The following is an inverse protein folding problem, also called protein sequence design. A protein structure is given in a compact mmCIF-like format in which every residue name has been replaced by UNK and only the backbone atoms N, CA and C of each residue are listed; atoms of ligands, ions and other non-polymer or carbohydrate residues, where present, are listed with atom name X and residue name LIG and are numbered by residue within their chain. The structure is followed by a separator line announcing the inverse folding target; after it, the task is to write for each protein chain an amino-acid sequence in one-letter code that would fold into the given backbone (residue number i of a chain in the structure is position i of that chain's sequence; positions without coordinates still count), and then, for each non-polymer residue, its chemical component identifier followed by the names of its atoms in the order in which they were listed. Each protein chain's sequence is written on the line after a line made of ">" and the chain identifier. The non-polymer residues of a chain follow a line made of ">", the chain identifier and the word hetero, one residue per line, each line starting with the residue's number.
data_IF_268616068432
#
_entry.id   IF_268616068432
#
_cell.length_a   1.000
_cell.length_b   1.000
_cell.length_c   1.000
_cell.angle_alpha   90.00
_cell.angle_beta   90.00
_cell.angle_gamma   90.00
#
_symmetry.space_group_name_H-M   'P 1'
#
loop_
_entity.id
_entity.type
_entity.pdbx_description
1 polymer ?
#
# COMPACT_ATOMS: atom_id res chain seq x y z
N UNK A 1 -16.65 25.59 7.72
CA UNK A 1 -16.34 24.33 7.77
C UNK A 1 -17.22 23.77 7.58
N UNK A 2 -17.67 22.87 6.53
CA UNK A 2 -18.39 22.01 5.74
C UNK A 2 -18.62 20.61 6.63
N UNK A 3 -19.87 19.91 7.61
CA UNK A 3 -19.96 18.89 8.27
C UNK A 3 -19.28 17.87 7.25
N UNK A 4 -18.20 17.10 8.38
CA UNK A 4 -18.09 15.39 7.44
C UNK A 4 -19.10 14.49 7.13
N UNK A 5 -19.31 14.19 5.78
CA UNK A 5 -20.42 13.36 5.89
C UNK A 5 -20.68 11.89 6.77
N UNK A 6 -21.86 11.51 7.45
CA UNK A 6 -21.99 10.18 7.88
C UNK A 6 -20.58 9.07 7.34
N UNK A 7 -20.50 8.89 5.44
CA UNK A 7 -19.77 8.01 5.26
C UNK A 7 -18.23 8.10 5.31
N UNK A 8 -17.65 9.59 5.26
CA UNK A 8 -16.51 10.14 5.31
C UNK A 8 -16.24 9.73 6.69
N UNK A 9 -17.25 10.02 8.06
CA UNK A 9 -16.85 9.72 9.22
C UNK A 9 -16.25 7.91 9.51
N UNK A 10 -17.45 7.10 8.97
CA UNK A 10 -17.47 6.01 8.83
C UNK A 10 -16.02 5.28 8.40
N UNK A 11 -15.86 5.29 7.01
CA UNK A 11 -14.56 5.32 6.45
C UNK A 11 -12.94 5.68 6.96
N UNK A 12 -13.33 6.71 7.75
CA UNK A 12 -12.20 7.38 8.80
C UNK A 12 -12.06 6.33 10.08
N UNK A 13 -13.14 6.07 10.67
CA UNK A 13 -13.56 4.61 12.12
C UNK A 13 -12.76 3.48 12.04
N UNK A 14 -13.29 3.23 10.13
CA UNK A 14 -12.85 1.58 9.81
C UNK A 14 -11.52 1.80 9.38
N UNK A 15 -10.88 3.12 8.57
CA UNK A 15 -9.42 3.18 8.76
C UNK A 15 -8.43 3.17 9.67
N UNK A 16 -8.88 3.59 10.92
CA UNK A 16 -8.06 3.30 12.04
C UNK A 16 -8.55 2.12 12.81
N UNK A 17 -9.41 1.47 12.57
CA UNK A 17 -9.44 -0.02 12.98
C UNK A 17 -8.86 -0.88 12.64
N UNK A 18 -8.67 -0.78 11.16
CA UNK A 18 -7.88 -1.63 10.65
C UNK A 18 -6.62 -1.36 10.62
N UNK A 19 -5.98 -0.19 10.87
CA UNK A 19 -4.72 0.36 11.08
C UNK A 19 -4.20 -0.24 12.59
N UNK A 20 -4.96 -0.31 13.38
CA UNK A 20 -4.51 -0.68 14.70
C UNK A 20 -5.02 -2.20 15.12
N UNK A 21 -5.32 -2.62 14.17
CA UNK A 21 -5.52 -5.02 14.36
C UNK A 21 -6.73 -4.86 15.20
N UNK A 22 -7.58 -4.00 15.32
CA UNK A 22 -9.09 -5.01 16.05
C UNK A 22 -9.41 -5.77 15.68
N UNK A 23 -9.90 -6.77 16.71
CA UNK A 23 -9.95 -7.96 16.85
C UNK A 23 -11.10 -8.61 15.69
N UNK A 24 -12.09 -7.70 15.39
CA UNK A 24 -13.01 -8.15 13.94
C UNK A 24 -13.11 -7.86 13.07
N UNK A 25 -11.67 -7.64 12.46
CA UNK A 25 -11.40 -7.49 11.21
C UNK A 25 -11.87 -8.70 10.06
N UNK A 26 -11.92 -9.57 10.17
CA UNK A 26 -12.82 -10.74 9.21
C UNK A 26 -14.45 -10.27 9.26
N UNK A 27 -14.57 -9.62 9.78
CA UNK A 27 -16.11 -9.41 9.52
C UNK A 27 -16.15 -8.81 8.64
N UNK A 28 -15.06 -7.37 8.25
CA UNK A 28 -15.00 -6.29 6.91
C UNK A 28 -15.80 -7.31 5.47
N UNK A 29 -14.49 -8.86 5.77
CA UNK A 29 -15.26 -9.61 4.14
C UNK A 29 -16.08 -10.23 4.26
N UNK A 30 -17.06 -9.67 4.78
CA UNK A 30 -18.79 -9.59 5.15
C UNK A 30 -19.40 -8.85 4.65
N UNK A 31 -19.00 -7.98 4.04
CA UNK A 31 -19.72 -6.35 3.67
C UNK A 31 -20.33 -6.87 2.67
N UNK A 32 -21.26 -6.53 2.07
CA UNK A 32 -21.42 -6.51 0.74
C UNK A 32 -20.75 -6.07 -0.16
N UNK A 33 -20.29 -6.52 -1.23
CA UNK A 33 -19.57 -6.10 -2.51
C UNK A 33 -19.64 -4.37 -2.78
N UNK A 34 -20.49 -3.57 -2.77
CA UNK A 34 -20.41 -2.49 -2.98
C UNK A 34 -20.35 -1.45 -2.08
N UNK A 35 -20.22 -1.97 -1.19
CA UNK A 35 -19.80 -1.29 0.36
C UNK A 35 -18.11 -1.66 0.46
N UNK A 36 -17.56 -2.99 0.33
CA UNK A 36 -16.43 -3.25 0.21
C UNK A 36 -15.67 -3.10 -0.57
N UNK A 37 -16.21 -3.05 -1.79
CA UNK A 37 -15.49 -2.24 -3.38
C UNK A 37 -15.08 -0.58 -3.07
N UNK A 38 -16.31 -0.05 -2.24
CA UNK A 38 -16.23 1.56 -1.67
C UNK A 38 -15.05 1.68 -0.98
N UNK A 39 -14.89 0.91 -0.28
CA UNK A 39 -14.12 0.68 1.24
C UNK A 39 -12.43 0.72 0.46
N UNK A 40 -12.16 0.39 -0.02
CA UNK A 40 -10.96 -0.84 -0.69
C UNK A 40 -10.05 0.31 -1.52
N UNK A 41 -11.24 1.40 -2.40
CA UNK A 41 -10.73 2.51 -3.06
C UNK A 41 -10.54 4.10 -2.48
N UNK A 42 -11.44 4.09 -1.42
CA UNK A 42 -11.01 4.92 0.17
C UNK A 42 -9.97 4.82 0.69
N UNK A 43 -9.31 3.73 1.44
CA UNK A 43 -8.74 3.56 2.39
C UNK A 43 -7.13 3.77 2.30
N UNK A 44 -6.48 4.22 3.26
CA UNK A 44 -5.18 4.95 3.37
C UNK A 44 -4.36 3.92 3.18
N UNK A 45 -2.63 3.58 2.57
CA UNK A 45 -2.24 3.17 1.77
C UNK A 45 -2.08 2.02 3.17
N UNK A 46 -1.86 2.21 4.69
CA UNK A 46 -1.79 1.54 5.76
C UNK A 46 -2.10 0.16 5.83
N UNK A 47 -3.51 1.21 5.86
CA UNK A 47 -5.21 0.02 6.29
C UNK A 47 -5.02 -0.68 4.64
N UNK A 48 -4.91 -0.53 3.69
CA UNK A 48 -5.11 -1.15 2.36
C UNK A 48 -4.19 -2.48 2.46
N UNK A 49 -2.75 -1.98 3.18
CA UNK A 49 -2.33 -3.40 3.09
C UNK A 49 -2.51 -4.26 4.67
N UNK A 50 -2.49 -3.67 5.43
CA UNK A 50 -2.87 -4.59 6.73
C UNK A 50 -4.45 -5.52 5.83
N UNK A 51 -5.27 -5.14 5.26
CA UNK A 51 -6.75 -5.39 5.04
C UNK A 51 -5.84 -6.66 3.71
N UNK A 52 -4.88 -6.08 2.75
CA UNK A 52 -4.72 -6.50 1.60
C UNK A 52 -4.17 -8.08 2.43
N UNK A 53 -2.85 -8.09 3.27
CA UNK A 53 -1.99 -9.01 4.43
C UNK A 53 -2.77 -10.40 4.85
N UNK A 54 -4.16 -9.45 5.39
CA UNK A 54 -5.32 -10.74 6.12
C UNK A 54 -6.14 -11.23 5.06
N UNK A 55 -6.80 -10.91 3.38
CA UNK A 55 -7.40 -11.25 3.03
C UNK A 55 -6.39 -12.46 2.14
N UNK A 56 -4.72 -12.59 2.35
CA UNK A 56 -3.94 -13.41 1.54
C UNK A 56 -3.60 -15.08 2.62
N UNK A 57 -3.36 -14.09 3.71
CA UNK A 57 -3.45 -15.16 5.43
C UNK A 57 -5.09 -16.18 4.90
N UNK A 58 -6.10 -15.65 4.86
CA UNK A 58 -7.68 -16.75 4.73
C UNK A 58 -7.00 -17.29 3.96
N UNK A 59 -6.66 -17.35 2.87
CA UNK A 59 -6.90 -18.07 1.40
C UNK A 59 -5.60 -19.34 1.95
N UNK A 60 -4.75 -19.02 2.86
CA UNK A 60 -3.53 -20.32 3.12
C UNK A 60 -4.24 -21.21 4.55
N UNK A 61 -5.05 -20.65 5.27
CA UNK A 61 -5.51 -21.17 6.03
C UNK A 61 -7.07 -22.60 5.64
N UNK A 62 -7.97 -21.73 4.80
CA UNK A 62 -9.19 -22.39 4.48
C UNK A 62 -8.33 -23.54 3.13
N UNK A 63 -7.55 -25.00 3.63
CA UNK A 63 -7.20 -25.73 2.68
C UNK A 63 -8.27 -25.66 1.70
N UNK A 64 -7.56 -26.47 0.46
CA UNK A 64 -8.15 -26.63 -0.62
C UNK A 64 -9.32 -28.24 -0.10
N UNK A 65 -10.39 -27.18 -0.36
CA UNK A 65 -11.92 -28.53 -0.09
C UNK A 65 -12.16 -28.41 -1.46
N UNK A 66 -11.67 -29.28 -2.05
CA UNK A 66 -12.02 -29.15 -3.83
C UNK A 66 -13.48 -29.05 -4.09
N UNK A 67 -14.74 -28.83 -3.62
CA UNK A 67 -16.24 -28.96 -3.87
C UNK A 67 -17.12 -27.40 -3.53
N UNK A 68 -16.96 -26.41 -4.56
CA UNK A 68 -17.35 -25.37 -4.49
C UNK A 68 -16.76 -24.26 -5.66
N UNK A 69 -17.90 -24.39 -6.69
CA UNK A 69 -18.12 -23.61 -8.03
C UNK A 69 -18.27 -22.24 -7.70
N UNK A 70 -17.44 -21.67 -6.96
CA UNK A 70 -17.55 -20.23 -6.47
C UNK A 70 -15.98 -19.76 -6.54
N UNK A 71 -15.38 -20.12 -7.13
CA UNK A 71 -13.69 -19.55 -7.34
C UNK A 71 -14.03 -18.23 -8.14
N UNK A 72 -15.09 -17.73 -8.72
CA UNK A 72 -15.01 -16.49 -9.52
C UNK A 72 -15.33 -15.62 -8.64
N UNK A 73 -16.27 -15.59 -6.94
CA UNK A 73 -15.98 -14.28 -6.38
C UNK A 73 -14.66 -14.32 -6.05
N UNK A 74 -13.54 -14.75 -6.07
CA UNK A 74 -12.32 -14.85 -4.56
C UNK A 74 -11.41 -13.98 -6.04
N UNK A 75 -11.93 -14.10 -7.34
CA UNK A 75 -10.48 -13.76 -8.19
C UNK A 75 -10.64 -12.28 -8.58
N UNK A 76 -12.47 -11.90 -8.45
CA UNK A 76 -12.49 -10.21 -8.99
C UNK A 76 -11.50 -9.64 -7.38
N UNK A 77 -11.78 -9.69 -6.49
CA UNK A 77 -10.87 -9.92 -5.10
C UNK A 77 -9.59 -9.15 -5.61
N UNK A 78 -8.67 -9.37 -6.27
CA UNK A 78 -8.04 -9.50 -6.43
C UNK A 78 -7.52 -7.57 -7.19
N UNK A 79 -8.01 -7.56 -7.91
CA UNK A 79 -8.23 -7.15 -9.28
C UNK A 79 -8.53 -5.57 -8.74
N UNK A 80 -9.41 -5.46 -7.67
CA UNK A 80 -9.91 -4.36 -6.90
C UNK A 80 -8.66 -3.94 -6.22
N UNK A 81 -8.12 -4.36 -5.61
CA UNK A 81 -6.59 -4.02 -4.84
C UNK A 81 -5.66 -3.69 -5.66
N UNK A 82 -5.55 -4.61 -6.76
CA UNK A 82 -4.25 -3.96 -7.90
C UNK A 82 -4.44 -2.45 -8.49
N UNK A 83 -6.14 -2.06 -8.51
CA UNK A 83 -6.61 -1.18 -8.73
C UNK A 83 -6.38 -0.23 -7.77
N UNK A 84 -6.54 -0.06 -6.60
CA UNK A 84 -6.95 1.01 -5.62
C UNK A 84 -5.15 0.72 -5.09
N UNK A 85 -4.36 0.06 -5.50
CA UNK A 85 -2.66 0.21 -5.34
C UNK A 85 -2.33 1.23 -6.17
N UNK A 86 -2.86 0.74 -7.79
CA UNK A 86 -2.66 2.10 -8.95
C UNK A 86 -3.04 3.35 -8.85
N UNK A 87 -4.56 3.46 -8.00
CA UNK A 87 -4.82 5.03 -7.69
C UNK A 87 -3.98 5.29 -6.80
N UNK A 88 -4.00 5.10 -5.45
CA UNK A 88 -2.87 4.93 -4.67
C UNK A 88 -1.45 6.29 -4.84
N UNK A 89 -1.00 5.32 -6.03
CA UNK A 89 0.74 4.96 -6.70
C UNK A 89 0.63 6.63 -7.70
N UNK A 90 -0.35 6.55 -8.49
CA UNK A 90 -0.49 7.76 -9.23
C UNK A 90 -0.78 9.12 -8.56
N UNK A 91 -1.76 8.88 -7.60
CA UNK A 91 -1.94 10.07 -6.79
C UNK A 91 -0.77 10.70 -5.79
N UNK A 92 -0.11 9.86 -5.46
CA UNK A 92 1.46 10.22 -4.47
C UNK A 92 2.40 10.67 -5.23
N UNK A 93 2.76 10.10 -6.56
CA UNK A 93 3.79 10.40 -7.43
C UNK A 93 3.48 10.49 -9.03
N UNK A 94 2.80 11.67 -9.52
CA UNK A 94 2.04 11.46 -10.48
C UNK A 94 3.20 12.11 -11.53
N UNK A 95 4.59 12.49 -11.24
CA UNK A 95 5.57 12.42 -11.73
C UNK A 95 6.10 11.09 -12.04
N UNK A 96 6.49 9.78 -11.37
CA UNK A 96 6.89 8.63 -11.93
C UNK A 96 6.14 7.88 -13.17
N UNK A 97 4.55 8.58 -13.35
CA UNK A 97 4.09 8.00 -14.12
C UNK A 97 4.48 8.10 -15.44
N UNK A 98 4.56 9.92 -15.73
CA UNK A 98 5.35 10.18 -16.92
C UNK A 98 6.44 9.79 -17.09
N UNK A 99 7.39 9.29 -16.61
CA UNK A 99 8.77 9.13 -16.79
C UNK A 99 8.35 7.21 -17.10
N UNK A 100 7.75 6.38 -16.21
CA UNK A 100 7.28 5.20 -16.73
C UNK A 100 6.71 4.92 -18.92
N UNK A 101 5.89 5.95 -18.46
CA UNK A 101 5.36 6.14 -20.18
C UNK A 101 6.36 6.27 -21.43
N UNK A 102 7.29 7.25 -20.73
CA UNK A 102 8.52 7.52 -21.82
C UNK A 102 9.18 7.15 -21.96
N UNK A 103 9.71 5.87 -20.70
CA UNK A 103 10.79 4.73 -20.93
C UNK A 103 10.09 3.44 -21.95
N UNK A 104 8.83 3.52 -21.67
CA UNK A 104 7.99 2.17 -22.63
C UNK A 104 8.25 2.36 -23.80
N UNK A 105 7.88 3.73 -24.43
CA UNK A 105 8.17 4.08 -25.83
C UNK A 105 9.22 4.32 -26.48
N UNK A 106 10.93 4.00 -25.76
CA UNK A 106 11.92 4.16 -26.11
C UNK A 106 12.93 3.01 -27.02
N UNK A 107 12.27 1.75 -26.62
CA UNK A 107 12.68 0.39 -26.63
C UNK A 107 12.08 -0.09 -28.16
N UNK A 108 11.06 0.45 -29.02
CA UNK A 108 10.51 -0.09 -30.45
C UNK A 108 11.49 0.11 -31.53
N UNK A 109 12.94 0.00 -31.48
CA UNK A 109 13.29 0.26 -32.94
C UNK A 109 14.38 -0.96 -33.47
N UNK A 110 14.88 -2.15 -32.36
CA UNK A 110 15.45 -2.73 -32.85
C UNK A 110 14.89 -4.65 -32.57
N UNK A 111 14.08 -4.85 -34.27
CA UNK A 111 13.46 -6.09 -34.26
C UNK A 111 14.12 -7.77 -33.80
N UNK A 112 14.24 -8.02 -32.61
CA UNK A 112 13.99 -8.98 -32.19
C UNK A 112 12.53 -10.05 -31.63
N UNK A 113 12.47 -10.98 -32.05
CA UNK A 113 10.55 -11.44 -31.70
C UNK A 113 11.26 -12.37 -30.84
N UNK A 114 11.80 -11.47 -29.46
CA UNK A 114 11.59 -12.60 -28.33
C UNK A 114 9.81 -12.88 -27.93
N UNK A 115 9.48 -13.87 -28.15
CA UNK A 115 8.08 -14.17 -26.86
C UNK A 115 8.96 -14.83 -25.68
N UNK A 116 8.72 -13.71 -25.04
CA UNK A 116 8.26 -13.31 -23.66
C UNK A 116 8.04 -11.89 -23.76
N UNK A 117 6.76 -11.81 -23.03
CA UNK A 117 6.58 -11.92 -21.36
C UNK A 117 4.80 -11.77 -21.51
N UNK A 118 4.12 -12.39 -20.71
CA UNK A 118 3.00 -12.49 -20.24
C UNK A 118 2.76 -10.94 -19.93
N UNK A 119 1.70 -9.91 -20.33
CA UNK A 119 1.90 -8.57 -20.02
C UNK A 119 1.48 -9.01 -18.32
N UNK A 120 2.32 -9.07 -17.69
CA UNK A 120 2.14 -8.47 -16.06
C UNK A 120 2.13 -7.14 -15.82
N UNK A 121 0.25 -7.10 -15.85
CA UNK A 121 0.77 -5.29 -14.71
C UNK A 121 1.53 -5.54 -13.93
N UNK A 122 2.14 -3.94 -13.94
CA UNK A 122 2.69 -3.71 -12.97
C UNK A 122 2.28 -4.29 -11.82
N UNK A 123 3.35 -4.79 -10.21
CA UNK A 123 2.73 -5.33 -9.03
C UNK A 123 2.75 -3.84 -8.22
N UNK A 124 1.53 -3.07 -8.48
CA UNK A 124 0.99 -1.59 -7.64
C UNK A 124 1.37 -1.60 -6.52
N UNK A 125 1.32 -3.02 -5.55
CA UNK A 125 1.56 -3.13 -4.31
C UNK A 125 3.35 -2.74 -4.14
N UNK A 126 3.99 -3.85 -4.58
CA UNK A 126 5.61 -3.27 -4.69
C UNK A 126 5.87 -2.50 -4.72
N UNK A 127 5.55 -1.88 -6.25
CA UNK A 127 6.10 -0.23 -6.85
C UNK A 127 5.49 0.72 -6.09
N UNK A 128 4.53 0.81 -4.59
CA UNK A 128 4.09 1.12 -4.03
C UNK A 128 5.16 1.35 -2.64
N UNK A 129 5.47 0.47 -2.00
CA UNK A 129 6.30 0.52 -0.98
C UNK A 129 7.38 0.54 -1.36
N UNK A 130 8.52 -0.18 -2.30
CA UNK A 130 9.21 0.45 -2.91
C UNK A 130 9.70 1.66 -3.11
N UNK A 131 8.85 2.58 -3.90
CA UNK A 131 8.65 4.01 -3.77
C UNK A 131 8.69 4.87 -2.16
N UNK A 132 8.07 4.23 -1.42
CA UNK A 132 7.98 4.77 0.25
C UNK A 132 8.93 4.37 0.73
N UNK A 133 9.95 3.56 1.03
CA UNK A 133 11.19 3.24 1.61
C UNK A 133 11.77 3.85 1.23
N UNK A 134 12.32 4.33 -0.83
CA UNK A 134 13.18 5.41 -1.09
C UNK A 134 12.71 6.61 -0.37
N UNK A 135 11.87 7.63 -0.43
CA UNK A 135 11.24 8.41 0.31
C UNK A 135 11.52 8.45 1.92
N UNK A 136 11.11 7.75 2.38
CA UNK A 136 11.86 7.41 3.54
C UNK A 136 13.55 7.68 3.87
N UNK A 137 14.71 6.71 3.07
CA UNK A 137 15.31 6.73 3.07
C UNK A 137 16.53 7.88 2.69
N UNK A 138 15.65 8.97 1.31
CA UNK A 138 16.14 10.07 0.94
C UNK A 138 16.06 10.87 2.17
N UNK A 139 15.28 11.23 2.62
CA UNK A 139 14.63 12.11 3.81
C UNK A 139 15.32 11.76 5.34
N UNK A 140 15.79 10.78 5.28
CA UNK A 140 16.96 10.05 6.50
C UNK A 140 17.91 10.33 6.44
N UNK A 141 18.63 10.39 4.73
CA UNK A 141 19.93 10.98 4.38
C UNK A 141 20.63 11.63 4.27
N UNK A 142 19.14 13.13 3.81
CA UNK A 142 19.29 14.37 4.31
C UNK A 142 19.97 14.76 6.10
N UNK A 143 19.08 14.20 6.53
CA UNK A 143 19.16 14.02 8.02
C UNK A 143 20.35 13.64 8.69
N UNK A 144 21.18 12.38 8.42
CA UNK A 144 22.38 11.71 8.46
C UNK A 144 23.76 12.38 8.11
N UNK A 145 23.71 13.68 6.95
CA UNK A 145 24.45 14.31 6.55
C UNK A 145 24.19 15.83 7.96
N UNK A 146 23.86 15.94 8.91
CA UNK A 146 23.42 17.10 9.62
C UNK A 146 25.00 17.10 10.66
N UNK A 147 25.74 17.87 10.91
CA UNK A 147 26.58 17.72 12.11
C UNK A 147 26.08 16.99 13.63
N UNK A 148 24.47 17.31 13.89
CA UNK A 148 23.94 16.41 15.17
C UNK A 148 23.82 15.17 14.74
N UNK A 149 23.71 15.02 13.89
CA UNK A 149 23.31 13.51 13.47
C UNK A 149 24.34 12.30 15.03
N UNK A 150 23.66 11.17 15.87
CA UNK A 150 24.45 10.72 16.60
C UNK A 150 24.94 8.96 15.95
N UNK A 151 24.50 9.04 14.41
CA UNK A 151 24.89 7.78 14.46
C UNK A 151 23.98 6.92 14.12
N UNK A 152 22.97 6.90 14.60
CA UNK A 152 21.79 5.78 14.96
C UNK A 152 21.07 6.07 13.48
N UNK A 153 21.17 5.40 12.66
CA UNK A 153 19.95 5.93 11.30
C UNK A 153 18.88 4.93 11.59
N UNK A 154 18.31 3.97 12.39
CA UNK A 154 17.03 2.90 12.80
C UNK A 154 16.60 3.73 13.54
N UNK A 155 17.00 4.94 14.39
CA UNK A 155 16.33 6.31 15.50
C UNK A 155 15.64 7.02 14.85
N UNK A 156 15.65 7.75 13.26
CA UNK A 156 15.78 8.68 13.00
C UNK A 156 14.18 9.00 12.67
N UNK A 157 13.41 9.96 13.00
CA UNK A 157 11.88 9.38 12.72
C UNK A 157 11.98 10.58 11.13
N UNK A 158 10.92 9.59 10.42
CA UNK A 158 10.65 10.36 9.58
C UNK A 158 9.70 11.49 9.13
N UNK A 159 9.45 12.21 8.25
CA UNK A 159 8.87 13.47 8.44
C UNK A 159 7.34 12.72 9.12
N UNK A 160 6.23 13.93 8.91
CA UNK A 160 4.69 13.86 9.25
C UNK A 160 4.18 13.73 7.63
N UNK A 161 4.39 14.70 6.89
CA UNK A 161 4.37 14.44 5.47
C UNK A 161 4.33 12.95 5.16
N UNK A 162 5.59 12.21 5.43
CA UNK A 162 5.78 10.32 5.32
C UNK A 162 4.40 10.04 5.84
N UNK A 163 4.27 9.88 7.16
CA UNK A 163 3.23 9.39 8.02
C UNK A 163 1.77 9.48 7.81
N UNK A 164 1.38 10.96 6.96
CA UNK A 164 0.37 11.37 6.35
C UNK A 164 0.09 10.73 5.06
N UNK A 165 1.42 10.24 4.81
CA UNK A 165 1.01 9.75 3.20
C UNK A 165 0.99 8.06 3.27
N UNK A 166 0.92 7.71 4.57
CA UNK A 166 0.46 6.10 4.49
C UNK A 166 -0.95 6.15 5.15
N UNK A 167 -1.62 7.61 5.57
CA UNK A 167 -2.68 8.09 6.37
C UNK A 167 -2.81 7.31 7.55
N UNK A 168 -1.80 7.43 8.76
CA UNK A 168 -1.11 7.81 9.97
C UNK A 168 -2.26 8.75 10.24
N UNK A 169 -3.02 8.70 11.30
CA UNK A 169 -4.05 9.82 11.69
C UNK A 169 -3.61 9.25 13.24
N UNK A 170 -2.91 9.48 13.89
CA UNK A 170 -2.88 8.88 15.72
C UNK A 170 -1.79 10.33 16.01
N UNK A 171 -1.91 10.23 17.27
CA UNK A 171 -1.00 10.64 18.22
C UNK A 171 0.08 9.86 17.78
N UNK A 172 1.73 10.73 18.44
CA UNK A 172 3.01 10.34 18.09
C UNK A 172 3.19 8.30 18.98
N UNK A 173 2.61 7.82 18.41
CA UNK A 173 3.29 6.52 19.21
C UNK A 173 4.65 6.14 18.74
N UNK A 174 5.98 6.78 19.60
CA UNK A 174 6.93 6.81 18.74
C UNK A 174 7.28 5.56 17.88
N UNK A 175 6.95 4.49 17.91
CA UNK A 175 7.63 3.86 16.89
C UNK A 175 6.96 3.65 16.10
N UNK A 176 6.11 3.97 15.20
CA UNK A 176 6.03 4.61 13.83
C UNK A 176 6.56 5.87 12.84
N UNK A 177 6.70 6.91 13.65
CA UNK A 177 7.96 7.57 13.19
C UNK A 177 8.80 7.44 12.80
N UNK A 178 9.40 6.24 13.45
CA UNK A 178 11.32 5.56 13.12
C UNK A 178 11.29 5.03 12.02
N UNK A 179 12.46 4.97 11.03
CA UNK A 179 13.07 4.42 9.87
C UNK A 179 12.84 2.90 10.40
N UNK A 180 13.71 2.54 11.40
CA UNK A 180 13.24 1.08 11.60
C UNK A 180 11.82 0.07 11.49
N UNK A 181 10.52 0.85 12.06
CA UNK A 181 9.26 0.85 11.90
C UNK A 181 9.60 0.26 10.07
N UNK A 182 9.26 1.56 9.45
CA UNK A 182 8.81 1.28 8.06
C UNK A 182 9.71 0.60 7.17
N UNK A 183 11.08 0.14 7.83
CA UNK A 183 11.84 -1.10 7.21
C UNK A 183 11.56 -2.43 7.31
N UNK A 184 11.47 -2.57 8.83
CA UNK A 184 10.90 -4.49 9.17
C UNK A 184 9.33 -4.22 8.87
N UNK A 185 8.31 -3.40 8.60
CA UNK A 185 6.92 -3.67 8.04
C UNK A 185 7.11 -3.38 6.92
N UNK A 186 7.41 -3.01 5.70
CA UNK A 186 7.40 -3.34 4.64
C UNK A 186 9.12 -3.68 3.56
N UNK A 187 9.79 -3.34 4.49
CA UNK A 187 11.68 -4.18 3.91
C UNK A 187 11.44 -5.06 2.93
N UNK A 188 10.47 -6.12 3.05
CA UNK A 188 10.37 -6.93 2.12
C UNK A 188 9.72 -6.29 0.87
N UNK A 189 9.44 -5.36 0.33
CA UNK A 189 9.38 -5.12 -0.65
C UNK A 189 10.36 -3.97 -1.55
N UNK A 190 11.59 -4.40 -0.66
CA UNK A 190 12.79 -3.31 -1.23
C UNK A 190 13.44 -4.40 -2.34
N UNK A 191 13.88 -3.52 -2.80
CA UNK A 191 14.56 -3.86 -4.25
C UNK A 191 16.02 -3.57 -4.61
#
# INVERSE_FOLDING_TARGET
>A
MEAPSLFSLCMKTVSVAIIHGCDYLHDIFDLPSYVFDNLIVNLPPLALHNLHQLSNDDCGRRGFTAYSIDNQRKCGRYDEFDAAWNALYKKRWPENIKRMQTTSSVTLEHGVEICKSVNHSPDWLQLYWEAHLQNCLDEVTERALLPAFDGHISGVEVSDSILNSIGYMGGRTHDYSRLSYHCNKFGQYAR
#
